data_IF_910643771654
#
_entry.id   IF_910643771654
#
_cell.length_a   1.000
_cell.length_b   1.000
_cell.length_c   1.000
_cell.angle_alpha   90.00
_cell.angle_beta   90.00
_cell.angle_gamma   90.00
#
_symmetry.space_group_name_H-M   'P 1'
#
loop_
_entity.id
_entity.type
_entity.pdbx_description
1 polymer ?
#
# COMPACT_ATOMS: atom_id res chain seq x y z
N UNK A 1 -8.42 19.14 -17.28
CA UNK A 1 -7.90 19.11 -15.61
C UNK A 1 -8.84 20.33 -15.77
N UNK A 2 -9.24 20.83 -14.13
CA UNK A 2 -9.19 22.18 -13.50
C UNK A 2 -7.94 22.35 -13.36
N UNK A 3 -8.23 24.16 -12.78
CA UNK A 3 -6.91 24.97 -12.42
C UNK A 3 -6.64 24.41 -10.78
N UNK A 4 -7.46 23.81 -9.82
CA UNK A 4 -7.97 23.78 -8.83
C UNK A 4 -7.14 22.03 -8.93
N UNK A 5 -7.88 20.96 -9.74
CA UNK A 5 -6.93 20.05 -9.85
C UNK A 5 -5.43 19.72 -10.17
N UNK A 6 -4.87 21.16 -11.26
CA UNK A 6 -3.38 21.12 -11.41
C UNK A 6 -2.80 21.51 -10.03
N UNK A 7 -3.34 22.48 -9.20
CA UNK A 7 -3.03 22.58 -8.38
C UNK A 7 -2.75 21.39 -6.67
N UNK A 8 -3.63 20.60 -6.91
CA UNK A 8 -4.10 19.74 -5.58
C UNK A 8 -2.78 18.70 -6.31
N UNK A 9 -2.29 18.48 -7.50
CA UNK A 9 -1.67 17.57 -8.35
C UNK A 9 -0.09 17.72 -7.98
N UNK A 10 0.34 18.78 -8.02
CA UNK A 10 1.80 19.71 -7.41
C UNK A 10 2.15 19.49 -6.19
N UNK A 11 0.97 19.99 -5.69
CA UNK A 11 0.72 19.22 -3.95
C UNK A 11 0.88 17.88 -3.04
N UNK A 12 0.20 17.14 -4.12
CA UNK A 12 0.71 15.49 -4.15
C UNK A 12 1.90 15.02 -4.42
N UNK A 13 2.59 15.99 -5.58
CA UNK A 13 4.06 15.22 -6.08
C UNK A 13 4.57 15.84 -5.09
N UNK A 14 4.89 17.25 -4.89
CA UNK A 14 5.50 17.66 -4.03
C UNK A 14 5.77 17.02 -2.63
N UNK A 15 5.18 16.49 -1.84
CA UNK A 15 3.99 15.84 -0.84
C UNK A 15 5.22 14.32 -1.12
N UNK A 16 5.31 14.10 -1.99
CA UNK A 16 5.70 12.69 -2.19
C UNK A 16 7.53 12.84 -2.35
N UNK A 17 7.56 13.47 -2.70
CA UNK A 17 9.19 13.75 -2.52
C UNK A 17 9.71 14.26 -1.87
N UNK A 18 9.15 15.04 -0.71
CA UNK A 18 9.69 15.13 0.89
C UNK A 18 9.51 14.28 1.52
N UNK A 19 8.30 13.29 1.39
CA UNK A 19 8.07 11.83 2.06
C UNK A 19 9.71 11.14 1.65
N UNK A 20 9.83 10.81 0.33
CA UNK A 20 10.97 10.15 -0.08
C UNK A 20 12.07 10.72 0.60
N UNK A 21 12.38 11.89 0.59
CA UNK A 21 13.35 12.36 1.35
C UNK A 21 13.78 12.73 2.89
N UNK A 22 12.45 12.63 3.68
CA UNK A 22 12.44 12.00 4.88
C UNK A 22 12.72 10.80 5.15
N UNK A 23 12.02 9.64 4.40
CA UNK A 23 11.80 8.41 4.62
C UNK A 23 13.55 7.41 4.40
N UNK A 24 14.11 8.00 3.60
CA UNK A 24 15.49 8.06 3.27
C UNK A 24 16.54 8.47 4.50
N UNK A 25 16.07 9.58 4.91
CA UNK A 25 16.99 10.27 6.14
C UNK A 25 16.28 9.16 7.42
N UNK A 26 15.52 9.02 7.69
CA UNK A 26 15.05 7.84 8.61
C UNK A 26 16.04 6.64 8.40
N UNK A 27 15.96 6.14 6.87
CA UNK A 27 16.09 5.07 6.69
C UNK A 27 17.85 4.94 7.10
N UNK A 28 18.32 5.87 7.05
CA UNK A 28 20.21 6.16 6.87
C UNK A 28 20.22 5.98 8.27
N UNK A 29 19.22 6.74 9.75
CA UNK A 29 19.46 6.56 11.08
C UNK A 29 19.47 5.23 11.12
N UNK A 30 18.11 4.41 10.84
CA UNK A 30 18.00 2.76 10.83
C UNK A 30 19.48 2.10 10.77
N UNK A 31 20.07 2.21 9.60
CA UNK A 31 20.85 1.65 9.34
C UNK A 31 22.32 1.68 9.93
N UNK A 32 22.64 3.26 10.67
CA UNK A 32 23.26 3.35 11.79
C UNK A 32 23.34 2.84 12.77
N UNK A 33 21.82 2.10 13.35
CA UNK A 33 21.59 1.76 14.44
C UNK A 33 21.85 -0.01 13.88
N UNK A 34 21.60 -0.37 13.06
CA UNK A 34 21.60 -1.71 13.09
C UNK A 34 22.83 -2.16 11.95
N UNK A 35 24.32 -1.21 12.07
CA UNK A 35 25.22 -1.27 11.90
C UNK A 35 26.19 -1.49 12.87
N UNK A 36 25.62 -0.33 14.09
CA UNK A 36 26.16 -0.45 15.65
C UNK A 36 26.50 -1.62 15.58
N UNK A 37 25.09 -2.26 16.36
CA UNK A 37 24.30 -3.05 17.31
C UNK A 37 25.02 -4.79 16.29
N UNK A 38 24.10 -5.02 14.91
CA UNK A 38 24.15 -6.10 14.81
C UNK A 38 25.16 -6.07 13.44
N UNK A 39 25.23 -5.34 12.20
CA UNK A 39 26.29 -5.79 11.30
C UNK A 39 27.84 -5.75 11.10
N UNK A 40 28.33 -4.91 12.28
CA UNK A 40 29.67 -4.58 12.17
C UNK A 40 30.35 -5.71 13.45
N UNK A 41 29.21 -6.13 14.22
CA UNK A 41 30.00 -6.68 15.74
C UNK A 41 30.22 -8.62 14.81
N UNK A 42 29.42 -8.84 13.62
CA UNK A 42 28.99 -10.22 13.40
C UNK A 42 29.75 -10.18 11.64
N UNK A 43 30.17 -8.98 10.99
CA UNK A 43 30.71 -8.89 9.68
C UNK A 43 28.96 -9.81 9.08
N UNK A 44 27.95 -9.11 9.12
CA UNK A 44 26.98 -9.16 8.50
C UNK A 44 27.04 -8.20 7.34
N UNK A 45 25.77 -8.05 6.79
CA UNK A 45 24.85 -6.84 5.85
C UNK A 45 23.62 -6.78 5.64
N UNK A 46 23.14 -5.77 5.77
CA UNK A 46 21.41 -5.74 5.72
C UNK A 46 21.24 -5.57 4.21
N UNK A 47 20.55 -6.73 3.66
CA UNK A 47 19.53 -7.37 3.06
C UNK A 47 17.88 -6.45 2.57
N UNK A 48 17.29 -6.08 3.14
CA UNK A 48 16.55 -5.40 3.81
C UNK A 48 15.93 -4.54 4.53
N UNK A 49 15.76 -3.49 4.66
CA UNK A 49 15.19 -2.09 4.94
C UNK A 49 13.95 -1.54 4.99
N UNK A 50 12.98 -1.03 5.55
CA UNK A 50 12.07 -0.77 5.54
C UNK A 50 11.17 0.18 6.84
N UNK A 51 10.91 1.34 6.35
CA UNK A 51 9.88 1.97 7.68
C UNK A 51 8.93 2.53 7.16
N UNK A 52 7.46 2.17 8.01
CA UNK A 52 6.36 1.97 6.99
C UNK A 52 5.27 2.78 8.26
N UNK A 53 4.09 3.24 7.52
CA UNK A 53 3.11 2.95 8.73
C UNK A 53 2.01 1.65 8.76
N UNK A 54 2.13 0.92 9.89
CA UNK A 54 1.12 0.07 9.70
C UNK A 54 -0.59 -0.32 9.99
N UNK A 55 -1.07 -0.82 9.70
CA UNK A 55 -2.49 -1.15 9.31
C UNK A 55 -2.77 -0.38 10.44
N UNK A 56 -2.60 -0.52 11.69
CA UNK A 56 -3.33 0.53 12.80
C UNK A 56 -2.69 1.85 13.33
N UNK A 57 -1.86 2.36 12.08
CA UNK A 57 -1.23 3.61 12.46
C UNK A 57 -0.01 3.67 12.77
N UNK A 58 0.21 2.39 13.89
CA UNK A 58 1.84 2.42 14.41
C UNK A 58 2.63 2.65 13.22
N UNK A 59 4.25 3.18 13.53
CA UNK A 59 5.29 2.61 12.53
C UNK A 59 5.57 1.76 12.83
N UNK A 60 6.08 0.98 11.79
CA UNK A 60 6.62 0.25 12.09
C UNK A 60 7.85 0.34 11.19
N UNK A 61 8.82 -0.92 12.02
CA UNK A 61 10.02 -1.00 11.43
C UNK A 61 10.67 -1.89 10.62
N UNK A 62 11.64 -2.48 9.59
CA UNK A 62 11.52 -4.06 9.52
C UNK A 62 13.21 -3.69 8.46
N UNK A 63 13.56 -5.05 8.89
CA UNK A 63 14.60 -4.99 8.06
C UNK A 63 15.28 -6.53 8.08
N UNK A 64 16.12 -6.74 7.06
CA UNK A 64 16.88 -8.00 7.13
C UNK A 64 18.49 -8.34 7.28
N UNK A 65 18.70 -9.14 7.88
CA UNK A 65 20.48 -9.15 8.11
C UNK A 65 20.70 -10.95 7.01
N UNK A 66 21.70 -10.55 6.01
CA UNK A 66 22.16 -11.77 5.27
C UNK A 66 23.90 -11.77 5.90
N UNK A 67 24.35 -12.52 4.94
CA UNK A 67 26.11 -12.62 5.31
C UNK A 67 26.50 -13.33 3.80
N UNK A 68 27.38 -12.68 3.49
CA UNK A 68 27.93 -13.01 2.17
C UNK A 68 28.36 -14.49 2.38
N UNK A 69 28.22 -14.72 1.17
CA UNK A 69 28.92 -16.26 1.03
C UNK A 69 30.22 -16.19 -0.39
N UNK A 70 31.12 -15.91 0.18
CA UNK A 70 32.62 -16.09 -1.08
C UNK A 70 32.23 -17.22 -2.19
N UNK A 71 31.30 -18.57 -1.36
CA UNK A 71 32.38 -19.12 -2.53
C UNK A 71 31.04 -19.22 -3.77
N UNK A 72 29.77 -18.75 -3.52
CA UNK A 72 28.80 -18.39 -4.50
C UNK A 72 28.78 -16.86 -4.52
N UNK A 73 29.82 -15.78 -4.09
CA UNK A 73 29.63 -14.43 -4.95
C UNK A 73 28.63 -14.10 -4.56
N UNK A 74 27.55 -14.02 -3.40
CA UNK A 74 26.13 -13.87 -3.51
C UNK A 74 25.74 -14.20 -1.74
N UNK A 75 24.87 -12.95 -1.50
CA UNK A 75 24.05 -12.85 -0.45
C UNK A 75 23.34 -14.17 -0.30
N UNK A 76 23.69 -15.14 0.88
CA UNK A 76 22.82 -16.08 1.20
C UNK A 76 21.24 -15.73 2.09
N UNK A 77 20.58 -16.15 0.82
CA UNK A 77 19.21 -15.80 1.56
C UNK A 77 18.85 -16.67 2.55
N UNK A 78 19.56 -18.04 2.52
CA UNK A 78 19.11 -18.76 3.34
C UNK A 78 19.79 -18.28 5.03
N UNK A 79 20.77 -17.52 5.28
CA UNK A 79 21.39 -17.46 6.40
C UNK A 79 20.88 -15.40 7.20
N UNK A 80 19.70 -15.32 5.79
CA UNK A 80 18.77 -14.09 6.44
C UNK A 80 17.91 -13.96 7.53
N UNK A 81 17.89 -13.07 8.52
CA UNK A 81 17.79 -13.21 9.66
C UNK A 81 16.73 -11.87 9.72
N UNK A 82 15.36 -11.96 9.77
CA UNK A 82 14.26 -10.94 9.73
C UNK A 82 13.97 -10.14 10.98
N UNK A 83 13.97 -8.87 11.13
CA UNK A 83 13.29 -8.20 12.43
C UNK A 83 12.39 -7.24 12.18
N UNK A 84 11.16 -7.28 13.01
CA UNK A 84 10.09 -6.06 12.82
C UNK A 84 10.22 -5.53 14.62
N UNK A 85 10.17 -4.22 14.39
CA UNK A 85 9.80 -3.80 15.79
C UNK A 85 8.57 -3.29 15.75
N UNK A 86 7.97 -3.78 16.65
CA UNK A 86 6.24 -3.12 16.96
C UNK A 86 6.53 -2.00 18.13
N UNK A 87 6.06 -0.86 17.56
CA UNK A 87 6.38 0.52 18.32
C UNK A 87 5.26 0.55 19.38
N UNK A 88 4.00 0.27 18.97
CA UNK A 88 2.86 -0.51 20.45
C UNK A 88 3.50 -1.07 21.58
N UNK A 89 4.08 -2.44 21.29
CA UNK A 89 4.59 -3.24 22.31
C UNK A 89 6.35 -2.60 22.93
N UNK A 90 6.78 -1.81 22.19
CA UNK A 90 8.24 -1.24 22.18
C UNK A 90 8.93 -2.62 22.32
N UNK A 91 8.67 -3.63 21.38
CA UNK A 91 9.38 -4.61 21.56
C UNK A 91 9.85 -5.11 20.15
N UNK A 92 11.08 -5.55 19.95
CA UNK A 92 12.07 -6.21 18.55
C UNK A 92 11.50 -8.02 18.35
N UNK A 93 10.74 -7.60 17.21
CA UNK A 93 10.59 -9.22 17.19
C UNK A 93 11.92 -9.87 16.26
N UNK A 94 12.61 -10.65 16.25
CA UNK A 94 14.05 -11.53 15.54
C UNK A 94 13.16 -13.09 15.08
N UNK A 95 12.76 -12.89 14.08
CA UNK A 95 12.95 -13.88 12.95
C UNK A 95 13.60 -14.60 12.84
N UNK A 96 14.29 -15.93 12.81
CA UNK A 96 15.31 -16.39 11.79
C UNK A 96 15.22 -17.67 11.30
N UNK A 97 14.19 -17.70 10.94
CA UNK A 97 14.10 -19.14 10.09
C UNK A 97 13.87 -20.23 11.02
N UNK A 98 13.42 -21.73 10.74
CA UNK A 98 13.48 -22.69 11.45
C UNK A 98 14.94 -23.05 11.31
N UNK A 99 15.56 -23.61 12.57
CA UNK A 99 16.88 -23.69 12.33
C UNK A 99 16.83 -25.74 12.24
N UNK A 100 17.14 -25.92 10.92
CA UNK A 100 15.99 -27.33 10.21
C UNK A 100 17.67 -28.01 10.48
N UNK A 101 17.74 -29.32 10.03
CA UNK A 101 18.56 -29.97 10.36
C UNK A 101 19.99 -30.04 9.77
N UNK A 102 20.74 -28.58 10.01
CA UNK A 102 21.81 -28.27 9.50
C UNK A 102 23.28 -29.42 9.83
N UNK A 103 23.92 -29.52 9.37
CA UNK A 103 25.06 -30.31 9.63
C UNK A 103 25.52 -29.32 10.07
N UNK A 104 26.31 -29.75 11.38
CA UNK A 104 27.32 -29.17 12.00
C UNK A 104 28.74 -28.27 11.35
N UNK A 105 28.92 -28.36 9.85
CA UNK A 105 30.07 -27.90 9.11
C UNK A 105 29.22 -26.37 8.42
N UNK A 106 28.21 -26.02 8.55
CA UNK A 106 28.01 -24.57 7.66
C UNK A 106 28.48 -23.27 9.27
N UNK A 107 29.32 -22.76 8.50
CA UNK A 107 29.69 -21.61 8.66
C UNK A 107 29.29 -20.30 9.38
N UNK A 108 28.35 -20.71 8.04
CA UNK A 108 26.91 -18.98 8.25
C UNK A 108 25.95 -19.11 9.37
N UNK A 109 25.70 -20.63 9.51
CA UNK A 109 24.58 -20.80 11.13
C UNK A 109 25.42 -20.77 12.03
N UNK A 110 26.58 -21.18 12.08
CA UNK A 110 27.33 -21.00 13.63
C UNK A 110 27.08 -19.24 13.55
N UNK A 111 27.79 -18.80 12.58
CA UNK A 111 27.38 -16.88 12.82
C UNK A 111 26.03 -16.35 12.84
N UNK A 112 25.35 -16.72 12.39
CA UNK A 112 24.02 -16.27 12.50
C UNK A 112 23.65 -16.60 14.08
N UNK A 113 23.54 -17.75 14.60
CA UNK A 113 23.74 -18.32 15.13
C UNK A 113 23.93 -17.28 16.90
N UNK A 114 25.41 -17.28 16.59
CA UNK A 114 25.76 -16.65 17.53
C UNK A 114 25.44 -15.16 17.24
N UNK A 115 25.10 -14.59 16.08
CA UNK A 115 24.35 -13.04 15.93
C UNK A 115 23.61 -12.51 17.07
N UNK A 116 22.12 -13.74 16.53
CA UNK A 116 21.14 -13.74 17.16
C UNK A 116 21.38 -13.70 18.91
N UNK A 117 22.13 -14.56 19.43
CA UNK A 117 22.56 -14.67 20.54
C UNK A 117 22.80 -13.15 21.41
N UNK A 118 24.28 -12.74 20.13
CA UNK A 118 24.62 -11.44 21.19
C UNK A 118 23.45 -10.24 20.54
N UNK A 119 22.73 -10.56 19.78
CA UNK A 119 21.46 -9.39 19.65
C UNK A 119 20.37 -9.98 21.13
N UNK A 120 20.03 -11.14 21.47
CA UNK A 120 19.26 -10.69 22.50
C UNK A 120 19.68 -10.58 24.10
N UNK A 121 21.15 -10.62 24.19
CA UNK A 121 21.74 -9.65 25.31
C UNK A 121 21.63 -8.65 25.49
N UNK A 122 21.71 -7.55 24.21
CA UNK A 122 21.33 -6.41 23.99
C UNK A 122 19.87 -6.07 23.38
N UNK A 123 19.33 -6.88 23.39
CA UNK A 123 18.10 -6.45 23.09
C UNK A 123 17.43 -5.07 23.18
N UNK A 124 17.11 -4.98 24.94
CA UNK A 124 16.56 -3.41 25.51
C UNK A 124 17.70 -2.43 24.70
N UNK A 125 19.09 -2.25 24.46
CA UNK A 125 19.33 -1.65 23.75
C UNK A 125 19.35 -1.23 22.26
N UNK A 126 19.02 -2.17 21.88
CA UNK A 126 18.49 -1.69 20.42
C UNK A 126 17.28 -2.01 20.32
N UNK A 127 16.23 -2.14 21.30
CA UNK A 127 14.99 -2.01 21.37
C UNK A 127 14.93 0.00 22.11
N UNK A 128 15.74 0.29 22.58
CA UNK A 128 15.43 1.70 22.99
C UNK A 128 15.96 2.71 22.06
N UNK A 129 16.75 2.51 21.00
CA UNK A 129 17.21 3.00 19.84
C UNK A 129 16.51 3.16 19.07
N UNK A 130 15.66 1.82 18.62
CA UNK A 130 14.75 1.71 17.74
C UNK A 130 13.39 2.24 18.30
N UNK A 131 12.81 2.70 19.48
CA UNK A 131 12.19 3.43 20.12
C UNK A 131 12.04 5.17 19.53
N UNK A 132 13.31 5.14 19.56
CA UNK A 132 13.88 6.68 19.65
C UNK A 132 13.68 6.94 17.92
N UNK A 133 13.95 6.27 17.47
CA UNK A 133 13.75 6.32 15.86
C UNK A 133 12.47 6.18 15.79
N UNK A 134 11.63 5.14 15.98
CA UNK A 134 9.99 5.39 15.72
C UNK A 134 9.48 6.61 16.55
N UNK A 135 9.55 7.40 17.50
CA UNK A 135 9.41 8.43 18.19
C UNK A 135 9.57 9.53 17.38
N UNK A 136 10.76 9.81 16.89
CA UNK A 136 11.10 10.45 15.80
C UNK A 136 10.44 10.24 14.62
N UNK A 137 10.16 9.53 13.71
CA UNK A 137 8.51 9.33 12.83
C UNK A 137 7.26 9.51 13.13
N UNK A 138 6.93 9.47 14.36
CA UNK A 138 6.07 9.71 14.47
C UNK A 138 5.75 11.02 15.25
N UNK A 139 6.41 11.68 15.72
CA UNK A 139 6.44 12.84 16.06
C UNK A 139 6.76 14.20 15.19
N UNK A 140 7.49 13.30 14.08
CA UNK A 140 8.62 14.15 13.61
C UNK A 140 7.44 14.35 12.03
N UNK A 141 8.66 14.98 10.98
CA UNK A 141 7.59 15.77 9.26
C UNK A 141 6.95 14.40 8.51
N UNK A 142 7.52 13.19 8.78
CA UNK A 142 7.32 11.47 7.76
C UNK A 142 5.78 11.98 8.42
N UNK A 143 5.60 11.76 9.75
CA UNK A 143 4.35 11.58 10.38
C UNK A 143 3.03 12.80 9.57
N UNK A 144 3.55 14.07 9.57
CA UNK A 144 2.56 15.02 9.25
C UNK A 144 2.37 14.53 7.59
N UNK A 145 3.41 15.04 6.80
CA UNK A 145 3.50 14.79 5.31
C UNK A 145 2.98 13.77 4.60
N UNK A 146 2.95 12.37 5.43
CA UNK A 146 1.74 11.22 5.17
C UNK A 146 0.28 11.74 5.54
N UNK A 147 -0.37 12.40 6.41
CA UNK A 147 -1.17 12.99 6.70
C UNK A 147 -1.56 13.84 5.69
N UNK A 148 -0.60 14.82 5.59
CA UNK A 148 -1.41 15.73 4.12
C UNK A 148 -1.36 15.06 3.10
N UNK A 149 -0.44 13.80 2.48
CA UNK A 149 -0.99 13.04 1.41
C UNK A 149 -1.78 13.08 1.12
N UNK A 150 -2.51 12.16 2.61
CA UNK A 150 -3.40 11.26 2.26
C UNK A 150 -5.02 12.22 2.22
N UNK A 151 -4.95 13.50 2.57
CA UNK A 151 -5.67 14.91 2.45
C UNK A 151 -5.82 14.99 1.08
N UNK A 152 -4.59 15.41 0.33
CA UNK A 152 -4.77 15.41 -0.80
C UNK A 152 -5.18 14.76 -1.92
N UNK A 153 -4.67 13.20 -1.59
CA UNK A 153 -5.13 12.73 -2.38
C UNK A 153 -7.14 12.06 -2.21
N UNK A 154 -7.24 12.56 -1.04
CA UNK A 154 -9.04 12.60 -0.68
C UNK A 154 -9.24 13.50 -1.57
N UNK A 155 -8.61 14.96 -1.29
CA UNK A 155 -9.35 16.25 -2.64
C UNK A 155 -9.37 15.65 -3.74
N UNK A 156 -8.35 15.17 -4.21
CA UNK A 156 -8.32 15.18 -5.79
C UNK A 156 -9.49 14.19 -6.25
N UNK A 157 -9.64 13.14 -5.37
CA UNK A 157 -10.96 12.08 -5.31
C UNK A 157 -11.92 12.56 -5.26
N UNK A 158 -12.21 14.31 -4.67
CA UNK A 158 -13.24 14.74 -4.41
C UNK A 158 -13.39 15.78 -5.88
N UNK A 159 -12.90 15.89 -5.84
CA UNK A 159 -12.57 17.21 -7.40
C UNK A 159 -12.60 16.32 -8.43
N UNK A 160 -12.16 15.12 -8.99
CA UNK A 160 -12.37 13.82 -9.98
C UNK A 160 -13.91 13.48 -10.08
N UNK A 161 -15.01 13.61 -8.23
CA UNK A 161 -15.87 13.59 -8.57
C UNK A 161 -16.81 14.39 -9.01
N UNK A 162 -16.52 15.39 -8.89
CA UNK A 162 -17.45 16.86 -8.50
C UNK A 162 -17.27 16.90 -10.66
N UNK A 163 -16.06 17.07 -10.91
CA UNK A 163 -16.03 17.16 -12.40
C UNK A 163 -16.86 16.01 -13.21
N UNK A 164 -16.56 15.10 -13.03
CA UNK A 164 -17.41 13.54 -13.23
C UNK A 164 -18.97 14.31 -13.53
N UNK A 165 -19.23 14.37 -12.28
CA UNK A 165 -20.99 15.07 -12.01
C UNK A 165 -21.67 16.14 -12.85
N UNK A 166 -20.72 17.14 -12.96
CA UNK A 166 -20.47 18.28 -14.05
C UNK A 166 -20.57 17.32 -15.48
N UNK A 167 -20.32 16.76 -15.95
CA UNK A 167 -19.50 16.13 -17.36
C UNK A 167 -21.34 15.26 -17.63
N UNK A 168 -21.80 14.68 -16.32
CA UNK A 168 -22.73 14.06 -16.25
C UNK A 168 -23.88 14.49 -16.95
N UNK A 169 -24.12 15.79 -16.00
CA UNK A 169 -24.78 17.00 -16.26
C UNK A 169 -25.65 17.39 -17.42
N UNK A 170 -23.88 17.43 -18.11
CA UNK A 170 -23.89 18.31 -19.28
C UNK A 170 -24.13 17.18 -20.74
N UNK A 171 -23.90 16.40 -20.72
CA UNK A 171 -24.16 15.22 -21.40
C UNK A 171 -25.86 14.38 -21.30
N UNK A 172 -26.30 15.01 -22.23
CA UNK A 172 -27.21 14.65 -23.03
C UNK A 172 -27.52 12.65 -23.72
N UNK A 173 -26.65 12.11 -22.49
CA UNK A 173 -26.36 10.36 -22.87
C UNK A 173 -27.92 9.87 -22.77
N UNK A 174 -28.27 9.65 -24.22
CA UNK A 174 -29.29 8.39 -24.38
C UNK A 174 -29.00 6.71 -24.04
N UNK A 175 -29.40 6.51 -22.86
CA UNK A 175 -29.29 4.78 -22.94
C UNK A 175 -29.64 4.02 -24.11
N UNK A 176 -28.99 3.11 -24.42
CA UNK A 176 -29.48 2.19 -25.48
C UNK A 176 -29.27 1.03 -25.34
N UNK A 177 -30.08 -0.49 -26.03
CA UNK A 177 -29.83 -1.75 -25.95
C UNK A 177 -28.48 -1.43 -26.31
N UNK A 178 -27.78 -2.64 -26.05
CA UNK A 178 -26.03 -2.95 -26.13
C UNK A 178 -25.10 -2.10 -25.44
N UNK A 179 -25.73 -0.92 -24.89
CA UNK A 179 -24.52 -0.66 -24.08
C UNK A 179 -23.89 -1.61 -23.00
N UNK A 180 -22.63 -1.69 -22.82
CA UNK A 180 -21.69 -1.44 -21.91
C UNK A 180 -21.67 -0.86 -20.21
N UNK A 181 -22.58 -0.47 -19.04
CA UNK A 181 -22.41 -0.53 -18.18
C UNK A 181 -21.83 -0.73 -16.63
N UNK A 182 -21.24 0.20 -16.41
CA UNK A 182 -20.73 -0.60 -15.14
C UNK A 182 -21.42 -0.36 -13.66
N UNK A 183 -21.30 -1.37 -13.15
CA UNK A 183 -21.84 -0.89 -11.80
C UNK A 183 -21.84 -0.24 -10.85
N UNK A 184 -21.83 0.56 -9.93
CA UNK A 184 -21.54 0.89 -8.57
C UNK A 184 -22.25 0.34 -7.37
N UNK A 185 -22.01 0.76 -6.27
CA UNK A 185 -22.59 -0.01 -5.24
C UNK A 185 -24.46 -0.01 -5.38
N UNK A 186 -24.56 -1.46 -5.76
CA UNK A 186 -25.81 -1.68 -6.00
C UNK A 186 -26.20 -2.82 -4.79
N UNK A 187 -27.69 -2.27 -4.17
CA UNK A 187 -28.00 -3.37 -2.85
C UNK A 187 -29.33 -4.26 -3.96
N UNK A 188 -28.92 -5.25 -3.56
CA UNK A 188 -30.00 -6.27 -3.94
C UNK A 188 -30.40 -7.25 -2.50
N UNK A 189 -31.56 -6.73 -2.61
CA UNK A 189 -31.66 -7.01 -1.27
C UNK A 189 -30.63 -7.05 -0.04
N UNK A 190 -30.54 -7.78 0.69
CA UNK A 190 -29.62 -7.21 1.86
C UNK A 190 -28.38 -7.20 1.73
N UNK A 191 -28.30 -7.48 0.56
CA UNK A 191 -26.76 -7.89 0.39
C UNK A 191 -26.05 -5.87 -0.83
N UNK A 192 -24.90 -5.60 0.05
CA UNK A 192 -23.93 -4.52 -0.79
C UNK A 192 -23.40 -5.55 -1.60
N UNK A 193 -23.10 -5.22 -2.65
CA UNK A 193 -22.12 -5.28 -3.90
C UNK A 193 -21.68 -4.21 -4.41
N UNK A 194 -20.17 -4.38 -3.79
CA UNK A 194 -19.59 -2.74 -3.87
C UNK A 194 -19.15 -2.61 -5.07
N UNK A 195 -19.32 -1.31 -5.61
CA UNK A 195 -18.46 -0.63 -7.05
C UNK A 195 -17.30 -1.15 -6.61
N UNK A 196 -17.05 -2.71 -7.78
CA UNK A 196 -16.14 -2.66 -8.14
C UNK A 196 -15.92 -2.97 -9.84
N UNK A 197 -14.50 -2.26 -10.31
CA UNK A 197 -14.27 -1.93 -11.71
C UNK A 197 -14.17 -2.89 -12.49
N UNK A 198 -14.71 -4.31 -11.70
CA UNK A 198 -14.91 -5.73 -12.70
C UNK A 198 -16.84 -5.51 -12.67
N UNK A 199 -17.19 -4.97 -12.38
CA UNK A 199 -18.68 -5.63 -12.82
C UNK A 199 -19.41 -4.74 -14.03
N UNK A 200 -18.93 -5.44 -15.34
CA UNK A 200 -19.66 -5.02 -16.70
C UNK A 200 -20.72 -5.32 -16.93
N UNK A 201 -21.88 -4.98 -17.10
CA UNK A 201 -23.19 -5.66 -17.49
C UNK A 201 -23.64 -5.12 -18.70
N UNK A 202 -24.06 -5.70 -20.04
CA UNK A 202 -24.82 -4.99 -20.92
C UNK A 202 -26.27 -4.56 -20.70
N UNK A 203 -26.45 -3.24 -21.72
CA UNK A 203 -28.37 -3.18 -21.38
C UNK A 203 -28.89 -4.40 -22.55
N UNK A 204 -29.79 -5.12 -21.81
CA UNK A 204 -30.54 -5.49 -22.62
C UNK A 204 -32.15 -5.19 -23.50
N UNK A 205 -32.63 -4.70 -22.42
CA UNK A 205 -33.79 -4.00 -22.31
C UNK A 205 -34.18 -2.28 -21.79
N UNK A 206 -34.49 -1.08 -21.99
CA UNK A 206 -35.08 -0.53 -21.79
C UNK A 206 -36.50 -0.31 -21.57
N UNK A 207 -36.71 0.00 -20.06
CA UNK A 207 -38.35 0.22 -19.59
C UNK A 207 -38.54 1.55 -19.47
N UNK A 208 -39.86 1.96 -18.92
CA UNK A 208 -40.17 3.04 -19.09
C UNK A 208 -39.53 3.85 -17.65
N UNK A 209 -39.42 2.99 -16.55
CA UNK A 209 -39.05 3.39 -14.68
C UNK A 209 -37.90 1.91 -14.71
N UNK A 210 -37.23 1.35 -15.50
CA UNK A 210 -35.79 0.39 -15.10
C UNK A 210 -35.78 0.13 -16.27
N UNK A 211 -34.10 -0.58 -16.33
CA UNK A 211 -33.37 -1.28 -17.37
C UNK A 211 -32.97 -2.50 -16.95
N UNK A 212 -33.12 -3.26 -17.77
CA UNK A 212 -32.32 -4.85 -17.04
C UNK A 212 -31.21 -4.82 -18.41
N UNK A 213 -30.35 -5.34 -17.41
CA UNK A 213 -28.75 -5.70 -17.92
C UNK A 213 -28.80 -7.10 -17.68
N UNK A 214 -27.38 -7.58 -18.49
CA UNK A 214 -26.78 -8.66 -18.42
C UNK A 214 -25.42 -8.59 -17.92
N UNK A 215 -25.06 -8.96 -17.15
CA UNK A 215 -23.64 -9.33 -16.69
C UNK A 215 -22.96 -10.46 -17.33
N UNK A 216 -21.50 -10.76 -16.93
CA UNK A 216 -20.95 -11.43 -17.86
C UNK A 216 -20.97 -13.17 -17.42
N UNK A 217 -21.59 -13.04 -16.30
CA UNK A 217 -21.94 -14.36 -15.93
C UNK A 217 -23.59 -15.10 -16.63
N UNK A 218 -23.98 -14.25 -17.68
CA UNK A 218 -24.89 -14.20 -18.17
C UNK A 218 -26.64 -14.33 -17.23
N UNK A 219 -26.37 -13.68 -16.05
CA UNK A 219 -27.52 -13.23 -15.12
C UNK A 219 -27.97 -11.77 -15.44
N UNK A 220 -29.21 -11.85 -15.71
CA UNK A 220 -30.07 -10.86 -15.33
C UNK A 220 -30.86 -10.00 -14.34
N UNK A 221 -30.60 -8.43 -14.40
CA UNK A 221 -30.88 -7.66 -13.44
C UNK A 221 -32.01 -6.52 -14.18
N UNK A 222 -32.56 -6.17 -13.23
CA UNK A 222 -33.69 -4.65 -13.26
C UNK A 222 -32.89 -3.90 -12.33
N UNK A 223 -32.49 -2.84 -12.40
CA UNK A 223 -32.43 -1.61 -12.05
C UNK A 223 -33.25 -0.35 -12.38
N UNK A 224 -33.81 0.47 -11.25
CA UNK A 224 -35.15 1.74 -11.47
C UNK A 224 -33.31 2.71 -12.19
N UNK A 225 -34.30 3.13 -13.46
CA UNK A 225 -33.47 4.39 -14.43
C UNK A 225 -32.80 5.30 -13.95
N UNK A 226 -33.88 5.56 -13.05
CA UNK A 226 -33.82 7.11 -12.44
C UNK A 226 -31.66 7.11 -11.98
N UNK A 227 -31.39 5.96 -11.53
CA UNK A 227 -30.51 5.71 -9.90
C UNK A 227 -29.37 5.22 -11.51
N UNK A 228 -29.79 4.88 -12.73
CA UNK A 228 -28.80 3.75 -13.82
C UNK A 228 -28.13 5.19 -14.60
N UNK A 229 -29.37 6.26 -14.88
CA UNK A 229 -28.79 7.15 -15.85
C UNK A 229 -27.64 8.07 -15.40
N UNK A 230 -27.38 8.44 -14.11
CA UNK A 230 -26.40 9.20 -13.81
C UNK A 230 -24.95 7.98 -13.74
N UNK A 231 -25.31 7.09 -13.73
CA UNK A 231 -24.19 6.07 -13.35
C UNK A 231 -23.39 5.79 -14.74
N UNK A 232 -24.22 5.39 -15.77
CA UNK A 232 -23.64 4.71 -17.18
C UNK A 232 -23.34 5.38 -18.00
N UNK A 233 -23.35 7.11 -17.77
CA UNK A 233 -22.70 8.62 -18.21
C UNK A 233 -20.99 8.65 -18.06
N UNK A 234 -21.46 7.80 -16.48
CA UNK A 234 -19.68 8.16 -16.13
C UNK A 234 -19.04 6.53 -16.52
N UNK A 235 -19.56 5.35 -16.86
CA UNK A 235 -19.02 4.60 -17.26
C UNK A 235 -18.60 4.85 -18.69
N UNK A 236 -19.20 5.59 -19.70
CA UNK A 236 -19.00 5.56 -21.16
C UNK A 236 -17.87 6.69 -21.31
N UNK A 237 -18.03 7.90 -20.23
CA UNK A 237 -16.80 8.34 -20.63
C UNK A 237 -15.33 8.15 -19.96
N UNK A 238 -15.51 7.05 -18.84
CA UNK A 238 -13.78 6.01 -18.83
C UNK A 238 -13.15 5.58 -19.88
N UNK A 239 -14.85 4.71 -20.82
CA UNK A 239 -13.74 4.31 -21.33
C UNK A 239 -13.30 4.74 -22.91
N UNK A 240 -13.68 6.00 -22.91
CA UNK A 240 -13.22 6.68 -24.35
C UNK A 240 -11.76 7.54 -23.75
N UNK A 241 -11.23 7.50 -22.34
CA UNK A 241 -10.04 8.30 -22.24
C UNK A 241 -9.16 6.83 -21.88
N UNK A 242 -9.37 5.94 -22.15
CA UNK A 242 -8.06 4.70 -21.84
C UNK A 242 -7.84 4.12 -23.24
N UNK A 243 -8.62 4.63 -24.61
CA UNK A 243 -8.17 4.25 -25.67
C UNK A 243 -7.38 5.38 -26.84
N UNK A 244 -7.01 6.23 -25.75
CA UNK A 244 -6.33 7.58 -26.24
C UNK A 244 -5.00 7.39 -25.42
#
# INVERSE_FOLDING_TARGET
MTNEMIAVQANIDMTKELLKTEKNRLIAKLEDIVNKFIVNPHGAMITQRDIRIGLWGETEIHFNIGFYNEAEKKVDFASDVWFEYNTKKNELLVNYGTIGNYTKSNIYQVKRVKMVADIFEKIHEIEAHLGMLAAEADDGQWRTLTSQLYEYEEQMSQLKKQQRARQLAEAEYELKEGDVVYYPDVRIGNKLFPANDSFKATVIRICEKTIKVKDGSGRTYQVPKDKFCAQIVHALLTVESEDQ
#
